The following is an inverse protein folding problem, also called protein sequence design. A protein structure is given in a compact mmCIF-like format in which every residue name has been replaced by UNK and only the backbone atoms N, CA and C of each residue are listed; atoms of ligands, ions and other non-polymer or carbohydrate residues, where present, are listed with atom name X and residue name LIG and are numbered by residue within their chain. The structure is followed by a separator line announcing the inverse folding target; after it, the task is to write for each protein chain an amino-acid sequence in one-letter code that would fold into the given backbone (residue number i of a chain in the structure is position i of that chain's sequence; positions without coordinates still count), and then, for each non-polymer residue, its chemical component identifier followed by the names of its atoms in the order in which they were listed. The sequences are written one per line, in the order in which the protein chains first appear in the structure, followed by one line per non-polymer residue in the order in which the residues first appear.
data_IF_406748587902
#
_entry.id   IF_406748587902
#
_cell.length_a   1.000
_cell.length_b   1.000
_cell.length_c   1.000
_cell.angle_alpha   90.00
_cell.angle_beta   90.00
_cell.angle_gamma   90.00
#
_symmetry.space_group_name_H-M   'P 1'
#
loop_
_entity.id
_entity.type
_entity.pdbx_description
1 polymer ?
#
# COMPACT_ATOMS: atom_id res chain seq x y z
N UNK A 1 4.24 17.53 20.37
CA UNK A 1 3.12 17.83 19.31
C UNK A 1 3.63 17.18 18.65
N UNK A 2 2.23 16.93 17.03
CA UNK A 2 2.26 16.07 15.73
C UNK A 2 3.23 17.33 15.18
N UNK A 3 4.13 17.37 13.98
CA UNK A 3 4.52 17.74 12.79
C UNK A 3 3.96 17.32 11.47
N UNK A 4 2.94 17.92 10.63
CA UNK A 4 2.99 17.31 9.37
C UNK A 4 4.11 17.53 8.42
N UNK A 5 4.53 16.29 8.12
CA UNK A 5 5.78 16.24 7.09
C UNK A 5 5.54 15.74 5.65
N UNK A 6 4.46 15.47 5.43
CA UNK A 6 3.86 15.04 4.31
C UNK A 6 2.05 15.09 4.41
N UNK A 7 2.01 16.10 2.96
CA UNK A 7 -0.07 16.29 2.76
C UNK A 7 0.14 16.10 1.03
N UNK A 8 -0.33 15.86 0.73
CA UNK A 8 -1.54 15.62 -0.40
C UNK A 8 -2.82 15.91 -0.41
N UNK A 9 -3.34 16.83 -1.37
CA UNK A 9 -4.59 17.29 -0.98
C UNK A 9 -5.52 17.11 -2.71
N UNK A 10 -4.59 16.42 -3.71
CA UNK A 10 -5.27 16.30 -5.10
C UNK A 10 -5.61 17.29 -5.57
N UNK A 11 -5.59 18.33 -5.32
CA UNK A 11 -6.06 19.79 -5.53
C UNK A 11 -5.49 19.78 -7.14
N UNK A 12 -4.55 19.50 -7.81
CA UNK A 12 -3.86 19.80 -8.89
C UNK A 12 -3.25 18.89 -10.12
N UNK A 13 -3.70 17.23 -9.12
CA UNK A 13 -3.56 16.08 -9.78
C UNK A 13 -3.64 14.84 -9.02
N UNK A 14 -2.95 13.84 -9.36
CA UNK A 14 -2.71 12.69 -8.43
C UNK A 14 -1.54 12.51 -7.85
N UNK A 15 -0.37 13.63 -7.82
CA UNK A 15 0.85 13.97 -7.67
C UNK A 15 1.56 12.75 -8.40
N UNK A 16 2.67 12.43 -7.19
CA UNK A 16 3.52 10.81 -7.20
C UNK A 16 3.27 9.66 -7.24
N UNK A 17 1.61 9.61 -7.02
CA UNK A 17 1.18 8.37 -5.92
C UNK A 17 0.65 7.69 -7.94
N UNK A 18 0.41 6.00 -7.18
CA UNK A 18 0.39 5.39 -8.69
C UNK A 18 -0.65 4.06 -7.93
N UNK A 19 -1.05 3.51 -9.21
CA UNK A 19 -1.65 2.46 -8.28
C UNK A 19 -0.75 0.86 -9.30
N UNK A 20 -0.45 -0.35 -8.51
CA UNK A 20 0.21 -1.08 -8.77
C UNK A 20 2.19 -0.39 -8.82
N UNK A 21 2.76 -1.13 -8.78
CA UNK A 21 4.22 -1.46 -8.89
C UNK A 21 4.57 -2.50 -10.22
N UNK A 22 5.46 -2.13 -10.88
CA UNK A 22 5.32 -2.69 -11.73
C UNK A 22 7.15 -2.40 -13.02
N UNK A 23 8.28 -3.73 -12.92
CA UNK A 23 9.14 -3.24 -13.86
C UNK A 23 9.02 -3.64 -15.08
N UNK A 24 9.18 -2.80 -16.13
CA UNK A 24 8.98 -2.45 -17.59
C UNK A 24 9.43 -4.09 -18.21
N UNK A 25 9.92 -4.92 -17.67
CA UNK A 25 10.97 -6.24 -18.25
C UNK A 25 10.57 -7.39 -17.26
N UNK A 26 10.96 -8.93 -17.93
CA UNK A 26 11.02 -9.70 -17.11
C UNK A 26 12.51 -9.84 -16.23
N UNK A 27 12.70 -10.10 -15.21
CA UNK A 27 11.73 -11.02 -14.51
C UNK A 27 10.63 -10.05 -13.32
N UNK A 28 9.92 -9.27 -13.85
CA UNK A 28 9.07 -8.56 -13.04
C UNK A 28 8.08 -9.05 -12.56
N UNK A 29 8.34 -8.64 -11.12
CA UNK A 29 6.92 -9.57 -10.18
C UNK A 29 5.41 -9.82 -10.44
N UNK A 30 5.06 -8.38 -10.48
CA UNK A 30 3.97 -7.66 -10.34
C UNK A 30 3.23 -7.89 -11.65
N UNK A 31 1.76 -8.34 -12.13
CA UNK A 31 1.60 -8.44 -13.04
C UNK A 31 -0.30 -8.13 -13.06
N UNK A 32 -0.69 -7.55 -14.18
CA UNK A 32 -2.21 -7.09 -14.19
C UNK A 32 -3.14 -8.60 -14.51
N UNK A 33 -4.51 -8.32 -14.12
CA UNK A 33 -5.20 -9.61 -13.97
C UNK A 33 -5.24 -10.18 -15.32
N UNK A 34 -5.00 -10.38 -16.40
CA UNK A 34 -4.30 -10.39 -17.60
C UNK A 34 -3.25 -11.18 -17.58
N UNK A 35 -2.04 -10.93 -17.12
CA UNK A 35 -0.63 -11.66 -16.74
C UNK A 35 0.33 -11.10 -17.83
N UNK A 36 -0.33 -9.48 -17.59
CA UNK A 36 1.22 -8.89 -18.71
C UNK A 36 1.95 -8.10 -17.60
N UNK A 37 2.92 -7.74 -18.03
CA UNK A 37 4.15 -6.39 -17.64
C UNK A 37 3.64 -5.29 -17.85
N UNK A 38 4.01 -4.55 -17.11
CA UNK A 38 3.94 -3.21 -17.97
C UNK A 38 4.51 -1.77 -16.58
N UNK A 39 4.77 -0.67 -16.72
CA UNK A 39 5.18 0.93 -15.93
C UNK A 39 4.14 0.77 -14.80
N UNK A 40 4.71 1.69 -13.95
CA UNK A 40 4.10 2.20 -13.24
C UNK A 40 3.16 2.44 -13.56
N UNK A 41 1.35 2.75 -12.64
CA UNK A 41 -0.08 2.90 -13.47
C UNK A 41 -0.09 4.31 -12.54
N UNK A 42 -0.17 5.68 -13.32
CA UNK A 42 -0.78 6.87 -12.60
C UNK A 42 -2.27 6.41 -12.35
N UNK A 43 -2.29 6.82 -10.59
CA UNK A 43 -3.79 7.65 -10.17
C UNK A 43 -4.57 7.92 -11.65
N UNK A 44 -5.69 7.34 -11.31
CA UNK A 44 -6.53 8.59 -11.77
C UNK A 44 -7.13 9.80 -11.11
N UNK A 45 -7.34 10.74 -11.54
CA UNK A 45 -7.63 11.87 -11.26
C UNK A 45 -9.22 12.21 -11.28
N UNK A 46 -9.45 13.29 -10.18
CA UNK A 46 -10.81 14.04 -10.87
C UNK A 46 -10.33 15.36 -9.94
N UNK A 47 -10.85 16.46 -11.06
CA UNK A 47 -10.87 18.15 -10.70
C UNK A 47 -11.42 18.52 -9.63
N UNK A 48 -12.67 17.47 -9.58
CA UNK A 48 -13.76 17.72 -8.73
C UNK A 48 -14.46 16.80 -7.62
N UNK A 49 -14.89 17.19 -7.04
CA UNK A 49 -15.70 16.61 -5.54
C UNK A 49 -14.97 15.77 -4.76
N UNK A 50 -13.90 16.20 -4.55
CA UNK A 50 -13.00 16.27 -3.36
C UNK A 50 -12.95 17.63 -2.72
N UNK A 51 -12.39 17.27 -1.21
CA UNK A 51 -12.79 18.56 -0.18
C UNK A 51 -11.78 20.04 -0.55
N UNK A 52 -10.32 19.84 -0.96
CA UNK A 52 -10.10 20.68 -1.82
C UNK A 52 -10.05 20.87 -3.41
N UNK A 53 -10.98 20.25 -3.85
CA UNK A 53 -11.53 20.49 -5.41
C UNK A 53 -11.30 18.53 -6.24
N UNK A 54 -10.39 18.77 -5.93
CA UNK A 54 -9.52 17.25 -6.69
C UNK A 54 -9.73 15.84 -5.86
N UNK A 55 -9.57 14.61 -6.52
CA UNK A 55 -9.41 13.39 -5.78
C UNK A 55 -8.64 12.69 -6.67
N UNK A 56 -7.80 11.62 -5.92
CA UNK A 56 -7.82 10.71 -6.79
C UNK A 56 -8.18 9.16 -6.40
N UNK A 57 -8.30 7.98 -7.69
CA UNK A 57 -9.03 6.84 -7.42
C UNK A 57 -8.37 5.98 -8.40
N UNK A 58 -8.51 4.94 -7.87
CA UNK A 58 -8.30 3.92 -8.44
C UNK A 58 -9.64 2.52 -8.42
N UNK A 59 -9.65 1.96 -9.39
CA UNK A 59 -10.15 0.79 -10.29
C UNK A 59 -10.07 -0.29 -10.78
N UNK A 60 -10.46 -1.37 -10.80
CA UNK A 60 -10.02 -2.76 -11.28
C UNK A 60 -9.97 -2.15 -13.34
N UNK A 61 -8.67 -2.98 -14.21
CA UNK A 61 -8.30 -3.70 -13.24
C UNK A 61 -6.66 -3.53 -13.01
N UNK A 62 -6.86 -4.02 -11.19
CA UNK A 62 -6.07 -4.05 -10.30
C UNK A 62 -4.72 -4.49 -10.36
N UNK A 63 -3.65 -4.04 -10.56
CA UNK A 63 -2.49 -5.09 -10.65
C UNK A 63 -2.07 -6.09 -9.52
N UNK A 64 -2.17 -7.31 -9.95
CA UNK A 64 -1.53 -8.29 -8.84
C UNK A 64 -0.08 -8.25 -8.41
N UNK A 65 -0.09 -7.92 -7.39
CA UNK A 65 1.57 -8.26 -6.50
C UNK A 65 1.67 -10.03 -6.41
N UNK A 66 2.18 -10.70 -7.27
CA UNK A 66 2.31 -11.65 -7.16
C UNK A 66 3.80 -11.99 -6.25
N UNK A 67 4.71 -11.18 -5.81
CA UNK A 67 5.76 -11.46 -5.13
C UNK A 67 5.58 -12.48 -3.65
N UNK A 68 3.88 -12.76 -3.26
CA UNK A 68 3.86 -12.90 -2.19
C UNK A 68 3.83 -14.81 -2.03
N UNK A 69 3.63 -15.21 -3.70
CA UNK A 69 3.17 -16.23 -4.26
C UNK A 69 1.70 -16.47 -4.07
N UNK A 70 1.33 -18.43 -4.18
CA UNK A 70 -0.31 -18.11 -4.43
C UNK A 70 -1.00 -17.87 -3.12
N UNK A 71 -0.10 -17.46 -1.85
CA UNK A 71 -1.03 -17.64 -0.72
C UNK A 71 -1.84 -16.79 -0.25
N UNK A 72 -1.33 -15.44 -0.95
CA UNK A 72 -1.94 -14.71 -0.64
C UNK A 72 -1.88 -13.73 -2.14
N UNK A 73 -3.22 -13.29 -2.37
CA UNK A 73 -2.97 -12.00 -3.54
C UNK A 73 -3.14 -11.18 -2.84
N UNK A 74 -2.37 -10.01 -3.39
CA UNK A 74 -2.86 -8.54 -3.29
C UNK A 74 -3.07 -7.75 -4.45
N UNK A 75 -3.98 -6.52 -3.95
CA UNK A 75 -3.70 -5.73 -4.91
C UNK A 75 -3.59 -4.08 -4.27
N UNK A 76 -2.22 -3.26 -4.56
CA UNK A 76 -1.58 -2.22 -4.41
C UNK A 76 -2.98 -1.06 -4.77
N UNK A 77 -3.43 -0.69 -4.39
CA UNK A 77 -4.18 0.41 -5.34
C UNK A 77 -4.18 1.91 -5.19
N UNK A 78 -3.18 2.33 -3.70
CA UNK A 78 -2.39 3.57 -4.00
C UNK A 78 -0.99 3.48 -3.06
N UNK A 79 -0.04 3.96 -4.08
CA UNK A 79 1.45 3.79 -3.55
C UNK A 79 2.09 4.65 -3.72
N UNK A 80 2.62 5.57 -2.95
CA UNK A 80 3.58 6.68 -2.62
C UNK A 80 5.32 6.14 -2.51
N UNK A 81 6.08 6.54 -3.07
CA UNK A 81 7.30 6.32 -2.72
C UNK A 81 8.34 7.38 -2.34
N UNK A 82 8.81 6.97 -1.18
CA UNK A 82 9.41 7.69 -0.18
C UNK A 82 10.04 8.72 -0.92
N UNK A 83 11.01 8.09 -1.78
CA UNK A 83 11.98 9.35 -2.40
C UNK A 83 11.42 10.15 -3.24
N UNK A 84 9.94 10.45 -3.77
CA UNK A 84 9.31 11.14 -4.26
C UNK A 84 8.49 12.07 -3.95
N UNK A 85 8.18 11.64 -2.67
CA UNK A 85 7.65 12.35 -1.52
C UNK A 85 8.26 13.03 -0.52
N UNK A 86 9.57 13.07 -0.61
CA UNK A 86 10.32 13.86 0.16
C UNK A 86 10.38 13.05 1.87
N UNK A 87 10.45 11.70 1.97
CA UNK A 87 10.47 10.99 2.86
C UNK A 87 11.12 10.05 3.25
N UNK A 88 11.94 9.70 2.23
CA UNK A 88 13.15 8.77 2.21
C UNK A 88 14.23 9.43 3.68
N UNK A 89 14.52 7.82 4.38
CA UNK A 89 15.46 8.38 5.60
C UNK A 89 14.24 8.98 6.97
N UNK A 90 13.42 9.17 6.63
CA UNK A 90 12.61 9.60 8.00
C UNK A 90 12.37 8.56 8.21
N UNK A 91 12.11 9.23 10.33
CA UNK A 91 11.63 8.40 11.09
C UNK A 91 10.16 8.30 11.18
N UNK A 92 9.19 7.47 10.66
CA UNK A 92 7.88 7.32 10.62
C UNK A 92 7.38 6.40 12.01
N UNK A 93 8.35 6.08 12.76
CA UNK A 93 7.88 5.51 14.17
C UNK A 93 7.01 6.26 14.86
N UNK A 94 5.52 5.94 15.40
CA UNK A 94 4.84 6.81 16.45
C UNK A 94 3.88 7.55 15.42
N UNK A 95 4.10 7.74 13.40
CA UNK A 95 3.44 8.60 13.18
C UNK A 95 2.03 8.31 12.99
N UNK A 96 1.42 9.68 12.83
CA UNK A 96 -0.06 8.99 12.24
C UNK A 96 -0.18 9.75 11.04
N UNK A 97 -1.24 9.34 10.35
CA UNK A 97 -1.72 8.76 9.09
C UNK A 97 -3.18 9.97 9.43
N UNK A 98 -3.59 11.01 8.61
CA UNK A 98 -5.26 11.01 8.16
C UNK A 98 -5.43 10.68 7.22
N UNK A 99 -6.58 10.62 6.30
CA UNK A 99 -6.35 10.30 4.75
C UNK A 99 -8.43 10.47 4.82
N UNK A 100 -8.76 10.83 3.98
CA UNK A 100 -10.33 10.85 3.38
C UNK A 100 -10.77 9.78 2.35
N UNK A 101 -11.57 8.53 2.49
CA UNK A 101 -11.95 7.54 1.54
C UNK A 101 -13.44 7.59 1.55
N UNK A 102 -13.84 7.18 0.19
CA UNK A 102 -14.91 6.49 0.16
C UNK A 102 -15.21 5.35 -1.13
N UNK A 103 -15.69 4.38 -1.03
CA UNK A 103 -15.90 3.14 -2.07
C UNK A 103 -16.96 3.96 -3.30
N UNK A 104 -17.19 3.45 -4.05
CA UNK A 104 -18.03 3.94 -5.51
C UNK A 104 -18.14 2.56 -5.61
N UNK A 105 -19.44 1.97 -5.64
CA UNK A 105 -20.35 1.06 -6.25
C UNK A 105 -19.16 -0.40 -5.36
N UNK A 106 -18.17 -0.13 -4.41
CA UNK A 106 -17.19 -0.96 -4.06
C UNK A 106 -17.54 -2.12 -3.19
N UNK A 107 -17.21 -3.59 -3.79
CA UNK A 107 -17.77 -5.08 -3.17
C UNK A 107 -16.45 -5.25 -3.26
N UNK A 108 -15.68 -5.40 -1.72
CA UNK A 108 -14.85 -5.93 -1.28
C UNK A 108 -14.49 -7.51 -1.88
N UNK A 109 -15.42 -8.49 -2.12
CA UNK A 109 -15.15 -9.62 -2.15
C UNK A 109 -14.84 -10.78 -1.39
N UNK A 110 -14.69 -10.15 0.14
CA UNK A 110 -13.67 -11.44 0.87
C UNK A 110 -12.05 -10.24 1.06
N UNK A 111 -12.03 -9.30 0.39
CA UNK A 111 -10.83 -8.99 0.31
C UNK A 111 -10.75 -7.67 2.11
N UNK A 112 -10.03 -7.45 2.72
CA UNK A 112 -9.44 -6.16 3.43
C UNK A 112 -8.54 -5.42 2.97
N UNK A 113 -9.01 -3.75 3.53
CA UNK A 113 -8.08 -2.68 3.11
C UNK A 113 -7.40 -2.36 3.89
N UNK A 114 -5.86 -2.40 3.99
CA UNK A 114 -5.09 -2.06 5.00
C UNK A 114 -3.83 -1.28 4.36
N UNK A 115 -3.68 -0.54 5.24
CA UNK A 115 -2.09 0.46 5.59
C UNK A 115 -1.26 -0.24 4.80
N UNK A 116 -0.10 -0.30 3.97
CA UNK A 116 1.38 -1.30 3.80
C UNK A 116 2.61 -0.13 4.09
N UNK A 117 3.38 -0.74 4.09
CA UNK A 117 4.78 0.05 3.95
C UNK A 117 5.93 -1.40 3.70
N UNK A 118 6.55 -0.92 2.97
CA UNK A 118 8.04 -1.87 2.07
C UNK A 118 9.68 -1.30 2.37
N UNK A 119 10.23 -2.08 2.80
CA UNK A 119 11.33 -1.58 2.80
C UNK A 119 12.42 -2.32 1.88
N UNK A 120 13.71 -1.88 1.77
CA UNK A 120 14.28 -2.26 0.21
C UNK A 120 14.52 -3.70 0.39
N UNK A 121 14.67 -4.19 -0.77
CA UNK A 121 14.92 -5.80 -1.32
C UNK A 121 16.55 -6.12 0.17
N UNK A 122 16.69 -7.24 -0.10
CA UNK A 122 18.06 -7.93 -0.14
C UNK A 122 18.51 -8.18 -1.16
N UNK A 123 19.71 -7.68 -1.37
CA UNK A 123 20.65 -8.39 -2.52
C UNK A 123 20.49 -9.70 -2.59
N UNK A 124 19.79 -10.19 -3.92
CA UNK A 124 19.19 -10.60 -4.65
C UNK A 124 17.97 -11.37 -4.23
N UNK A 125 17.19 -11.01 -3.22
CA UNK A 125 16.08 -11.00 -2.82
C UNK A 125 14.80 -10.35 -2.74
N UNK A 126 13.43 -10.36 -2.34
CA UNK A 126 12.37 -9.43 -2.60
C UNK A 126 12.40 -8.38 -1.36
N UNK A 127 11.55 -7.41 -1.64
CA UNK A 127 11.48 -6.38 -0.77
C UNK A 127 10.59 -6.92 0.29
N UNK A 128 10.64 -6.49 1.83
CA UNK A 128 9.89 -6.60 3.28
C UNK A 128 8.65 -6.05 2.92
N UNK A 129 7.64 -6.41 3.44
CA UNK A 129 6.27 -6.03 3.18
C UNK A 129 5.63 -6.15 4.03
N UNK A 130 5.20 -5.23 5.53
CA UNK A 130 4.51 -5.47 6.27
C UNK A 130 3.08 -4.45 5.78
N UNK A 131 2.07 -5.00 6.27
CA UNK A 131 0.76 -4.76 6.67
C UNK A 131 -0.02 -4.53 8.23
N UNK A 132 -0.44 -3.46 8.42
CA UNK A 132 -1.38 -3.26 9.61
C UNK A 132 -2.22 -4.12 10.05
N UNK A 133 -2.56 -5.14 9.86
CA UNK A 133 -3.98 -5.87 9.96
C UNK A 133 -4.48 -5.56 11.32
N UNK A 134 -3.90 -5.11 12.20
CA UNK A 134 -5.04 -4.63 13.59
C UNK A 134 -5.80 -3.86 13.42
N UNK A 135 -5.82 -2.95 11.88
CA UNK A 135 -6.64 -2.08 11.53
C UNK A 135 -7.31 -1.88 10.22
N UNK A 136 -8.08 -3.14 10.04
CA UNK A 136 -8.86 -2.88 8.63
C UNK A 136 -9.59 -1.51 8.26
N UNK A 137 -9.76 -1.45 7.05
CA UNK A 137 -10.67 -0.27 6.57
C UNK A 137 -11.66 0.16 5.86
N UNK A 138 -11.94 -1.64 5.36
CA UNK A 138 -12.57 -1.59 4.32
C UNK A 138 -14.70 -1.09 4.87
N UNK A 139 -14.61 -0.97 6.28
CA UNK A 139 -15.80 -0.58 6.92
C UNK A 139 -15.98 1.38 5.92
N UNK A 140 -15.11 1.82 5.81
CA UNK A 140 -14.87 3.31 4.98
C UNK A 140 -15.63 3.07 3.47
N UNK A 141 -16.14 2.07 3.39
CA UNK A 141 -16.08 2.36 1.74
C UNK A 141 -17.80 1.78 2.10
N UNK A 142 -18.14 1.59 2.56
CA UNK A 142 -19.41 0.87 2.40
C UNK A 142 -20.52 2.03 1.87
N UNK A 143 -20.95 2.60 2.07
CA UNK A 143 -21.71 3.77 1.81
C UNK A 143 -21.52 4.53 0.94
N UNK A 144 -20.86 4.87 0.20
CA UNK A 144 -20.00 5.47 -0.61
C UNK A 144 -19.97 6.98 -0.60
N UNK A 145 -20.18 7.51 0.82
CA UNK A 145 -19.92 8.68 1.65
C UNK A 145 -18.02 9.02 2.00
N UNK A 146 -17.68 10.08 1.91
CA UNK A 146 -16.50 10.59 2.09
C UNK A 146 -16.65 10.03 3.65
N UNK A 147 -15.30 9.49 4.25
CA UNK A 147 -15.20 8.87 5.60
C UNK A 147 -13.82 9.38 5.93
N UNK A 148 -13.26 10.47 7.02
CA UNK A 148 -12.11 10.12 7.55
C UNK A 148 -11.13 8.99 8.52
N UNK A 149 -10.56 8.99 8.03
CA UNK A 149 -9.68 7.53 8.93
C UNK A 149 -8.36 8.29 9.29
N UNK A 150 -8.03 7.93 10.56
CA UNK A 150 -6.63 7.34 11.18
C UNK A 150 -6.00 6.56 11.74
N UNK A 151 -4.54 6.67 11.40
CA UNK A 151 -4.08 5.11 11.50
C UNK A 151 -2.89 6.05 12.32
N UNK A 152 -2.55 4.76 13.64
CA UNK A 152 -0.99 4.93 13.98
C UNK A 152 0.15 3.97 13.87
N UNK A 153 1.43 4.48 12.92
CA UNK A 153 2.28 3.57 12.45
C UNK A 153 2.99 3.19 14.07
N UNK A 154 2.50 2.14 14.69
CA UNK A 154 2.63 1.54 15.82
C UNK A 154 3.88 0.92 15.59
N UNK A 155 5.24 0.80 16.44
CA UNK A 155 6.26 -0.02 16.15
C UNK A 155 6.08 -1.19 16.90
N UNK A 156 5.34 -2.34 16.82
CA UNK A 156 4.56 -3.30 17.52
C UNK A 156 4.10 -4.63 16.23
N UNK A 157 5.37 -5.80 16.15
CA UNK A 157 5.02 -6.29 15.06
C UNK A 157 3.69 -7.12 14.94
N UNK A 158 3.09 -7.32 16.88
CA UNK A 158 2.21 -8.27 16.73
C UNK A 158 0.58 -7.39 16.14
N UNK A 159 0.78 -6.05 15.85
CA UNK A 159 -0.64 -5.76 15.04
C UNK A 159 -0.09 -5.16 13.62
N UNK A 160 0.77 -6.03 13.29
CA UNK A 160 1.03 -5.98 11.76
C UNK A 160 1.74 -7.44 11.57
N UNK A 161 0.88 -7.92 9.92
CA UNK A 161 1.33 -9.13 9.48
C UNK A 161 2.54 -9.01 8.48
N UNK A 162 3.73 -9.65 8.83
CA UNK A 162 4.62 -9.49 7.33
C UNK A 162 4.27 -10.16 6.38
N UNK A 163 4.47 -9.99 5.35
CA UNK A 163 3.77 -10.20 4.15
C UNK A 163 4.76 -11.08 3.09
N UNK A 164 6.06 -11.28 3.72
CA UNK A 164 7.12 -12.06 2.99
C UNK A 164 7.77 -11.34 2.22
N UNK A 165 8.76 -12.15 1.78
CA UNK A 165 9.61 -11.95 0.56
C UNK A 165 9.66 -12.71 -0.28
N UNK A 166 8.71 -13.03 -1.05
CA UNK A 166 9.37 -14.54 -2.20
C UNK A 166 9.89 -13.73 -2.97
N UNK A 167 11.00 -14.53 -3.82
CA UNK A 167 11.69 -14.04 -4.74
C UNK A 167 11.98 -15.27 -5.95
N UNK A 168 10.57 -15.07 -6.97
CA UNK A 168 10.15 -16.08 -7.70
C UNK A 168 8.80 -17.21 -7.28
N UNK A 169 8.22 -16.70 -8.15
CA UNK A 169 6.77 -17.30 -7.87
C UNK A 169 6.77 -18.57 -7.48
N UNK A 170 6.07 -19.64 -7.29
CA UNK A 170 6.31 -20.87 -6.48
C UNK A 170 6.29 -21.64 -7.60
N UNK A 171 7.53 -22.01 -8.27
CA UNK A 171 8.28 -23.28 -9.27
C UNK A 171 7.91 -24.07 -8.36
N UNK A 172 6.87 -24.98 -8.17
CA UNK A 172 6.23 -26.47 -7.54
C UNK A 172 6.64 -26.52 -6.10
N UNK A 173 6.02 -26.94 -4.98
CA UNK A 173 6.51 -26.96 -3.69
C UNK A 173 8.31 -25.97 -3.27
N UNK A 174 7.33 -24.83 -2.81
CA UNK A 174 7.93 -24.29 -1.52
C UNK A 174 7.21 -23.55 -0.75
N UNK A 175 7.77 -24.48 0.46
CA UNK A 175 7.63 -24.15 1.59
C UNK A 175 7.82 -22.57 2.32
N UNK A 176 6.79 -21.72 2.77
CA UNK A 176 7.19 -20.66 3.20
C UNK A 176 7.55 -20.17 4.28
N UNK A 177 9.44 -20.44 3.97
CA UNK A 177 10.35 -20.73 5.57
C UNK A 177 10.12 -18.66 5.84
N UNK A 178 9.32 -18.59 6.69
CA UNK A 178 9.46 -17.32 7.24
C UNK A 178 10.16 -17.52 8.28
N UNK A 179 11.35 -17.02 8.52
CA UNK A 179 12.14 -17.43 9.78
C UNK A 179 12.37 -15.55 10.07
N UNK A 180 11.79 -15.00 10.99
CA UNK A 180 11.74 -13.70 11.70
C UNK A 180 13.19 -13.43 11.83
N UNK A 181 13.88 -14.52 12.13
CA UNK A 181 15.49 -14.54 12.82
C UNK A 181 16.50 -14.20 11.76
N UNK A 182 15.98 -13.77 10.95
CA UNK A 182 16.87 -13.77 9.35
C UNK A 182 17.55 -12.55 9.12
N UNK A 183 17.54 -11.41 9.87
CA UNK A 183 18.63 -10.73 9.83
C UNK A 183 17.99 -9.55 8.99
N UNK A 184 17.87 -7.88 9.79
CA UNK A 184 17.85 -6.46 9.00
C UNK A 184 16.41 -5.88 8.59
N UNK A 185 15.43 -6.95 8.83
CA UNK A 185 13.98 -6.92 7.99
C UNK A 185 12.75 -6.32 8.91
N UNK A 186 12.98 -6.00 10.12
CA UNK A 186 12.16 -5.75 11.14
C UNK A 186 11.28 -4.67 11.25
N UNK A 187 10.09 -4.72 11.21
CA UNK A 187 8.98 -3.47 11.25
C UNK A 187 9.65 -1.92 11.41
N UNK A 188 10.63 -1.90 12.88
CA UNK A 188 11.21 -1.10 13.26
C UNK A 188 12.20 -0.48 12.02
N UNK A 189 13.39 -1.17 11.63
CA UNK A 189 14.25 -1.08 10.60
C UNK A 189 13.40 -0.15 9.76
N UNK A 190 12.22 -0.46 8.99
CA UNK A 190 11.54 0.10 8.02
C UNK A 190 10.98 1.04 8.18
N UNK A 191 9.88 1.40 9.37
CA UNK A 191 9.73 2.55 9.94
C UNK A 191 10.80 3.65 10.68
N UNK A 192 12.64 3.57 10.97
CA UNK A 192 13.21 4.48 11.04
C UNK A 192 14.15 5.08 10.09
N UNK A 193 13.72 4.49 9.12
CA UNK A 193 14.34 4.69 7.98
C UNK A 193 14.92 4.39 6.61
N UNK A 194 14.19 2.88 6.68
CA UNK A 194 14.86 2.33 5.28
C UNK A 194 13.36 1.56 4.50
N UNK A 195 12.03 2.47 4.75
CA UNK A 195 11.22 2.40 4.08
C UNK A 195 10.91 3.14 2.78
N UNK A 196 11.05 2.17 1.46
CA UNK A 196 10.84 2.58 -0.05
C UNK A 196 9.32 2.97 -0.51
N UNK A 197 8.27 2.54 -0.34
CA UNK A 197 7.09 2.92 -0.62
C UNK A 197 6.06 2.17 0.32
N UNK A 198 4.71 2.98 0.33
CA UNK A 198 4.18 2.74 1.46
C UNK A 198 2.31 2.79 0.67
N UNK A 199 1.34 2.78 1.26
CA UNK A 199 0.05 3.47 1.16
C UNK A 199 -1.41 2.29 1.51
N UNK A 200 -2.12 1.99 0.63
CA UNK A 200 -2.73 1.35 0.91
C UNK A 200 -3.01 0.08 -0.04
N UNK A 201 -3.42 -0.99 0.24
CA UNK A 201 -3.57 -2.47 -0.41
C UNK A 201 -5.06 -2.96 -0.21
N UNK A 202 -5.36 -4.13 -0.96
CA UNK A 202 -6.31 -4.54 -0.86
C UNK A 202 -6.34 -6.54 -0.37
N UNK A 203 -6.07 -6.97 0.62
CA UNK A 203 -5.44 -8.01 1.13
C UNK A 203 -6.49 -9.61 0.67
N UNK A 204 -6.12 -10.45 0.47
CA UNK A 204 -6.89 -11.44 0.51
C UNK A 204 -7.84 -11.53 -0.79
N UNK A 205 -7.12 -11.20 -1.74
CA UNK A 205 -8.15 -11.35 -3.22
C UNK A 205 -7.75 -12.51 -3.75
N UNK A 206 -9.34 -13.05 -3.88
CA UNK A 206 -9.70 -14.61 -4.64
C UNK A 206 -9.37 -14.00 -5.93
N UNK A 207 -8.52 -14.70 -6.96
CA UNK A 207 -8.96 -14.51 -8.65
C UNK A 207 -9.72 -14.36 -9.04
N UNK A 208 -10.77 -15.41 -8.37
CA UNK A 208 -11.76 -16.11 -8.88
C UNK A 208 -13.43 -15.57 -8.77
N UNK A 209 -13.13 -14.56 -7.74
CA UNK A 209 -14.40 -13.79 -7.54
C UNK A 209 -13.69 -11.98 -6.73
N UNK A 210 -12.94 -11.33 -7.65
CA UNK A 210 -11.68 -10.61 -7.28
C UNK A 210 -12.67 -9.09 -6.70
N UNK A 211 -11.91 -8.06 -6.01
CA UNK A 211 -12.98 -6.92 -5.54
C UNK A 211 -13.08 -6.18 -6.96
N UNK A 212 -14.26 -5.67 -6.29
CA UNK A 212 -14.98 -4.73 -8.04
C UNK A 212 -15.51 -3.58 -7.40
N UNK A 213 -15.64 -2.34 -8.44
CA UNK A 213 -15.87 -1.02 -8.07
C UNK A 213 -14.69 0.07 -7.74
N UNK A 214 -14.68 1.09 -7.02
CA UNK A 214 -13.61 2.15 -7.13
C UNK A 214 -13.30 2.71 -5.68
N UNK A 215 -12.39 2.82 -5.78
CA UNK A 215 -11.85 3.67 -4.41
C UNK A 215 -11.33 4.85 -4.42
N UNK A 216 -11.83 6.20 -4.33
CA UNK A 216 -11.46 7.53 -3.88
C UNK A 216 -10.83 7.64 -2.72
N UNK A 217 -9.52 8.31 -2.67
CA UNK A 217 -8.67 9.16 -1.73
C UNK A 217 -8.86 10.38 -1.95
N UNK A 218 -8.75 11.25 -0.93
CA UNK A 218 -9.02 12.58 -0.71
C UNK A 218 -8.07 12.95 0.86
N UNK A 219 -7.55 14.06 0.60
CA UNK A 219 -6.77 14.88 1.60
C UNK A 219 -5.49 13.42 2.73
N UNK A 220 -4.20 13.43 2.10
CA UNK A 220 -3.63 12.37 2.59
C UNK A 220 -2.63 13.08 3.60
N UNK A 221 -2.36 12.81 4.43
CA UNK A 221 -1.22 13.43 5.41
C UNK A 221 -0.87 13.06 6.73
N UNK A 222 0.37 12.95 6.64
CA UNK A 222 1.38 12.14 7.44
C UNK A 222 2.22 12.88 8.47
N UNK A 223 2.08 12.80 10.06
CA UNK A 223 2.67 13.66 10.67
C UNK A 223 3.24 12.87 11.79
N UNK A 224 4.68 13.33 12.14
CA UNK A 224 5.41 12.93 13.38
C UNK A 224 5.13 13.09 14.92
N UNK A 225 5.85 12.76 15.45
CA UNK A 225 5.99 13.56 16.95
C UNK A 225 7.50 14.57 16.42
N UNK A 226 7.24 15.70 17.35
CA UNK A 226 7.82 16.68 17.26
C UNK A 226 9.40 16.32 18.25
N UNK A 227 10.15 16.58 17.10
CA UNK A 227 12.32 16.14 17.90
C UNK A 227 12.21 15.00 17.57
N UNK A 228 12.05 14.60 16.41
CA UNK A 228 12.15 13.15 15.46
C UNK A 228 12.72 14.18 14.29
#
# INVERSE_FOLDING_TARGET
PLQIIYRENFDRGPGTWIMGKNKSSPPGWHRNVLGNYGDDVALRWNATGGRSGGFAYSEPPWYFDDNHGEFMWLHLIFVAYSNKVGLAGKDLRGAQLSFSLRGRDFKPKGTTLLFWIQGPAREGGANRNWALTSRPLEGLLADGGWHDGKLSLVNDEAQWTFMGHTNGGLARKVRVTQTLDSGKGTLDAILVQQHVDWGFLLCGVDPNDPPAGRIDLDEFSLAVPSGR
#
